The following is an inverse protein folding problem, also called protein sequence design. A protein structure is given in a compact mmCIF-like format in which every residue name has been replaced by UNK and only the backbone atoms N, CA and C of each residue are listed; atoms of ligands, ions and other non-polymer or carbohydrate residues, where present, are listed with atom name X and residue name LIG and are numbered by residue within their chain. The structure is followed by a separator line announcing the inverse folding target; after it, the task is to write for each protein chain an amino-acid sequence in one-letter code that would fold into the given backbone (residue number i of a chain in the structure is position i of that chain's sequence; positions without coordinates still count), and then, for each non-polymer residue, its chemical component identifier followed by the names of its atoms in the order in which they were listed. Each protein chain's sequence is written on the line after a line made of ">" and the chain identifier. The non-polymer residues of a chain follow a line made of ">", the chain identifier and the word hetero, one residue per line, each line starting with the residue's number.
data_IF_164430777619
#
_entry.id   IF_164430777619
#
_cell.length_a   1.000
_cell.length_b   1.000
_cell.length_c   1.000
_cell.angle_alpha   90.00
_cell.angle_beta   90.00
_cell.angle_gamma   90.00
#
_symmetry.space_group_name_H-M   'P 1'
#
loop_
_entity.id
_entity.type
_entity.pdbx_description
1 polymer ?
#
# COMPACT_ATOMS: atom_id res chain seq x y z
N UNK A 1 -40.64 -44.64 -12.89
CA UNK A 1 -39.85 -43.38 -13.19
C UNK A 1 -39.39 -43.12 -11.86
N UNK A 2 -38.54 -43.48 -11.23
CA UNK A 2 -38.23 -42.84 -10.00
C UNK A 2 -36.59 -42.22 -10.03
N UNK A 3 -35.87 -41.45 -10.99
CA UNK A 3 -34.62 -40.84 -10.92
C UNK A 3 -34.85 -39.50 -11.93
N UNK A 4 -35.30 -38.57 -11.29
CA UNK A 4 -34.89 -37.31 -11.10
C UNK A 4 -34.82 -36.11 -10.02
N UNK A 5 -34.10 -36.67 -9.29
CA UNK A 5 -33.86 -35.84 -7.42
C UNK A 5 -32.30 -35.50 -7.59
N UNK A 6 -31.60 -36.08 -8.09
CA UNK A 6 -30.04 -36.00 -7.16
C UNK A 6 -29.04 -35.18 -7.77
N UNK A 7 -29.70 -34.75 -9.58
CA UNK A 7 -28.71 -34.09 -9.81
C UNK A 7 -28.79 -32.23 -9.69
N UNK A 8 -30.26 -31.98 -8.72
CA UNK A 8 -30.30 -30.60 -8.42
C UNK A 8 -29.58 -30.27 -7.22
N UNK A 9 -29.22 -31.54 -6.39
CA UNK A 9 -28.46 -30.97 -5.12
C UNK A 9 -26.89 -30.89 -5.73
N UNK A 10 -26.67 -31.35 -6.74
CA UNK A 10 -25.02 -31.20 -6.93
C UNK A 10 -25.07 -30.27 -7.98
N UNK A 11 -25.91 -29.52 -8.78
CA UNK A 11 -25.55 -28.40 -9.52
C UNK A 11 -25.87 -26.97 -8.70
N UNK A 12 -26.50 -27.00 -7.23
CA UNK A 12 -26.63 -26.12 -6.43
C UNK A 12 -25.24 -26.19 -5.49
N UNK A 13 -24.80 -27.25 -5.26
CA UNK A 13 -23.43 -26.98 -4.60
C UNK A 13 -22.17 -27.05 -5.87
N UNK A 14 -22.17 -26.78 -6.72
CA UNK A 14 -21.40 -26.49 -8.12
C UNK A 14 -21.51 -24.52 -8.39
N UNK A 15 -22.34 -24.48 -8.17
CA UNK A 15 -22.67 -23.01 -7.85
C UNK A 15 -22.52 -22.11 -7.05
N UNK A 16 -21.79 -22.64 -5.97
CA UNK A 16 -21.40 -21.39 -4.86
C UNK A 16 -20.18 -21.51 -4.82
N UNK A 17 -19.34 -21.97 -5.45
CA UNK A 17 -17.61 -21.94 -5.80
C UNK A 17 -17.04 -21.05 -7.11
N UNK A 18 -18.49 -20.54 -7.90
CA UNK A 18 -18.22 -19.35 -8.93
C UNK A 18 -18.47 -18.19 -8.47
N UNK A 19 -17.10 -17.33 -8.25
CA UNK A 19 -16.53 -16.07 -8.28
C UNK A 19 -17.00 -15.38 -6.52
N UNK A 20 -16.13 -15.80 -5.82
CA UNK A 20 -14.97 -15.24 -4.71
C UNK A 20 -14.53 -14.02 -5.40
N UNK A 21 -14.93 -13.67 -6.24
CA UNK A 21 -13.95 -12.63 -6.60
C UNK A 21 -13.49 -11.79 -5.54
N UNK A 22 -12.59 -10.92 -5.15
CA UNK A 22 -12.44 -10.26 -3.55
C UNK A 22 -12.39 -9.15 -4.62
N UNK A 23 -13.73 -7.86 -3.83
CA UNK A 23 -14.14 -6.96 -4.56
C UNK A 23 -12.57 -5.57 -4.36
N UNK A 24 -12.40 -6.01 -3.08
CA UNK A 24 -10.83 -5.11 -2.84
C UNK A 24 -9.51 -5.87 -3.28
N UNK A 25 -9.16 -5.85 -4.43
CA UNK A 25 -7.59 -6.37 -4.91
C UNK A 25 -6.77 -5.74 -4.67
N UNK A 26 -5.68 -5.71 -3.55
CA UNK A 26 -5.20 -4.78 -2.78
C UNK A 26 -3.55 -4.99 -3.81
N UNK A 27 -3.40 -6.41 -4.45
CA UNK A 27 -2.40 -6.21 -5.47
C UNK A 27 -2.47 -4.96 -6.80
N UNK A 28 -3.80 -4.92 -6.97
CA UNK A 28 -3.73 -3.49 -8.25
C UNK A 28 -3.00 -2.37 -7.58
N UNK A 29 -3.37 -2.27 -6.26
CA UNK A 29 -2.76 -0.56 -5.46
C UNK A 29 -1.31 -1.00 -5.99
N UNK A 30 -0.17 -1.95 -5.16
CA UNK A 30 0.93 -2.27 -6.37
C UNK A 30 1.33 -1.98 -6.94
N UNK A 31 0.16 -2.31 -8.21
CA UNK A 31 0.67 -2.84 -9.75
C UNK A 31 0.26 -1.49 -10.15
N UNK A 32 -0.50 -0.38 -9.50
CA UNK A 32 -0.44 0.62 -10.43
C UNK A 32 0.62 1.54 -9.40
N UNK A 33 1.35 1.55 -8.59
CA UNK A 33 2.61 2.87 -8.66
C UNK A 33 3.04 2.85 -9.44
N UNK A 34 3.29 4.58 -9.19
CA UNK A 34 3.74 4.96 -10.60
C UNK A 34 4.98 4.34 -10.87
N UNK A 35 5.73 4.28 -11.68
CA UNK A 35 6.78 3.46 -12.32
C UNK A 35 8.27 4.81 -11.69
N UNK A 36 9.66 4.48 -11.70
CA UNK A 36 10.63 5.21 -12.09
C UNK A 36 10.68 5.89 -13.16
N UNK A 37 11.02 7.08 -13.71
CA UNK A 37 11.21 7.73 -14.91
C UNK A 37 12.43 7.02 -15.92
N UNK A 38 12.01 7.01 -17.34
CA UNK A 38 12.88 6.35 -18.15
C UNK A 38 14.56 7.65 -17.93
N UNK A 39 14.19 8.82 -18.23
CA UNK A 39 15.33 9.85 -17.88
C UNK A 39 15.37 10.74 -17.15
N UNK A 40 16.11 11.82 -16.74
CA UNK A 40 16.29 12.82 -16.22
C UNK A 40 14.90 13.75 -16.35
N UNK A 41 14.79 13.55 -17.92
CA UNK A 41 14.08 14.99 -18.35
C UNK A 41 12.71 14.61 -17.84
N UNK A 42 12.42 12.91 -17.85
CA UNK A 42 11.27 12.85 -17.81
C UNK A 42 10.64 12.89 -16.09
N UNK A 43 11.85 12.54 -15.40
CA UNK A 43 12.00 12.95 -14.31
C UNK A 43 11.08 14.30 -13.58
N UNK A 44 11.99 15.46 -14.10
CA UNK A 44 12.04 16.31 -14.23
C UNK A 44 10.11 16.79 -14.67
N UNK A 45 10.11 16.49 -15.72
CA UNK A 45 8.73 16.91 -15.52
C UNK A 45 7.32 16.06 -15.03
N UNK A 46 7.84 15.11 -14.60
CA UNK A 46 7.03 14.23 -13.54
C UNK A 46 6.91 15.18 -12.03
N UNK A 47 7.73 15.69 -11.52
CA UNK A 47 7.92 16.59 -10.48
C UNK A 47 7.30 18.10 -10.40
N UNK A 48 7.20 18.26 -11.80
CA UNK A 48 7.14 20.02 -12.11
C UNK A 48 6.43 19.91 -13.11
N UNK A 49 5.13 19.42 -13.32
CA UNK A 49 3.97 19.52 -13.95
C UNK A 49 3.47 20.69 -14.19
N UNK A 50 3.24 21.52 -14.92
CA UNK A 50 2.52 23.04 -15.59
C UNK A 50 1.02 23.05 -14.46
N UNK A 51 0.62 23.07 -13.14
CA UNK A 51 -0.54 23.74 -12.53
C UNK A 51 -1.45 22.49 -11.96
N UNK A 52 -0.61 21.20 -11.95
CA UNK A 52 -1.03 19.50 -11.76
C UNK A 52 -0.26 19.24 -10.37
N UNK A 53 -1.33 18.12 -9.90
CA UNK A 53 -0.48 17.34 -8.84
C UNK A 53 0.44 16.15 -9.43
N UNK A 54 1.24 16.12 -8.67
CA UNK A 54 2.74 14.98 -9.54
C UNK A 54 1.98 13.73 -9.43
N UNK A 55 2.46 12.46 -10.41
CA UNK A 55 1.67 11.45 -10.56
C UNK A 55 1.99 10.59 -9.44
N UNK A 56 2.84 10.97 -8.45
CA UNK A 56 2.82 10.10 -7.21
C UNK A 56 2.09 11.09 -5.64
N UNK A 57 1.11 12.46 -6.21
CA UNK A 57 0.53 12.84 -5.22
C UNK A 57 -0.48 12.58 -5.65
N UNK A 58 -1.64 12.11 -6.73
CA UNK A 58 -2.12 11.67 -7.50
C UNK A 58 -2.56 10.24 -6.83
N UNK A 59 -1.76 9.26 -6.92
CA UNK A 59 -1.96 8.21 -6.80
C UNK A 59 -1.85 8.20 -4.93
N UNK A 60 -1.37 9.13 -4.53
CA UNK A 60 -1.74 9.08 -2.69
C UNK A 60 -3.08 9.62 -2.06
N UNK A 61 -3.81 10.12 -3.22
CA UNK A 61 -4.75 10.82 -2.87
C UNK A 61 -5.72 9.46 -3.00
N UNK A 62 -5.83 8.57 -4.03
CA UNK A 62 -6.39 7.22 -4.18
C UNK A 62 -6.08 6.64 -2.85
N UNK A 63 -4.91 6.30 -2.49
CA UNK A 63 -4.66 5.77 -1.15
C UNK A 63 -5.56 6.18 -0.06
N UNK A 64 -5.61 7.55 0.11
CA UNK A 64 -6.11 8.04 0.96
C UNK A 64 -7.49 8.12 0.93
N UNK A 65 -8.19 7.87 0.13
CA UNK A 65 -9.67 8.14 -0.54
C UNK A 65 -10.23 6.63 0.37
N UNK A 66 -8.94 5.49 -0.20
CA UNK A 66 -9.51 3.92 0.59
C UNK A 66 -9.45 3.83 1.95
N UNK A 67 -7.94 4.56 2.10
CA UNK A 67 -7.95 4.47 4.18
C UNK A 67 -9.04 5.11 4.45
N UNK A 68 -9.36 6.14 3.86
CA UNK A 68 -10.80 6.90 4.79
C UNK A 68 -11.73 5.96 4.78
N UNK A 69 -12.24 5.44 3.57
CA UNK A 69 -13.49 4.95 3.57
C UNK A 69 -13.08 3.50 4.29
N UNK A 70 -12.19 2.88 4.80
CA UNK A 70 -12.38 1.63 5.54
C UNK A 70 -12.07 2.65 7.37
N UNK A 71 -12.05 3.88 7.40
CA UNK A 71 -12.11 4.27 8.43
C UNK A 71 -13.70 4.60 8.85
N UNK A 72 -14.10 5.10 7.63
CA UNK A 72 -15.54 5.27 7.43
C UNK A 72 -16.75 4.40 7.95
N UNK A 73 -16.24 2.89 7.85
CA UNK A 73 -16.65 1.46 7.55
C UNK A 73 -16.52 1.01 8.73
N UNK A 74 -15.18 1.55 9.70
CA UNK A 74 -15.34 0.87 10.78
C UNK A 74 -15.89 1.93 11.71
N UNK A 75 -16.76 2.70 11.52
CA UNK A 75 -17.89 3.53 12.25
C UNK A 75 -16.32 4.80 12.88
N UNK A 76 -15.88 5.23 12.88
CA UNK A 76 -14.03 5.73 13.52
C UNK A 76 -14.11 4.51 14.35
N UNK A 77 -14.13 3.65 15.15
CA UNK A 77 -13.58 3.07 16.49
C UNK A 77 -12.27 2.64 16.50
N UNK A 78 -11.66 2.45 15.00
CA UNK A 78 -10.46 2.00 14.92
C UNK A 78 -9.64 3.38 15.34
N UNK A 79 -8.74 3.47 16.41
CA UNK A 79 -7.56 4.93 16.83
C UNK A 79 -6.36 4.83 15.52
N UNK A 80 -6.60 3.45 15.07
CA UNK A 80 -5.13 3.44 14.07
C UNK A 80 -5.97 3.76 12.35
N UNK A 81 -7.15 3.18 11.80
CA UNK A 81 -7.20 3.90 10.73
C UNK A 81 -7.85 5.16 10.87
N UNK A 82 -7.91 5.81 12.03
CA UNK A 82 -8.44 7.32 12.59
C UNK A 82 -7.14 8.08 12.18
N UNK A 83 -5.83 7.67 12.78
CA UNK A 83 -4.77 8.08 12.71
C UNK A 83 -4.06 7.90 10.89
N UNK A 84 -4.19 6.52 10.54
CA UNK A 84 -4.03 7.01 9.17
C UNK A 84 -4.19 7.73 8.48
N UNK A 85 -5.91 8.05 8.29
CA UNK A 85 -6.65 9.28 8.01
C UNK A 85 -5.93 10.47 7.98
N UNK A 86 -5.59 10.64 8.96
CA UNK A 86 -5.11 12.12 9.06
C UNK A 86 -6.57 12.48 10.17
N UNK A 87 -7.94 12.07 10.72
CA UNK A 87 -8.54 12.21 11.21
C UNK A 87 -8.50 12.12 12.80
N UNK A 88 -7.58 11.70 13.38
CA UNK A 88 -7.32 11.35 14.67
C UNK A 88 -7.91 12.78 15.67
N UNK A 89 -7.36 13.80 15.38
CA UNK A 89 -7.95 14.84 15.98
C UNK A 89 -9.09 14.88 16.13
N UNK A 90 -9.68 14.61 14.86
CA UNK A 90 -11.31 15.25 15.16
C UNK A 90 -12.33 14.57 15.81
N UNK A 91 -11.90 13.15 15.64
CA UNK A 91 -12.72 11.77 15.51
C UNK A 91 -12.26 11.52 17.53
N UNK A 92 -11.13 12.03 17.77
CA UNK A 92 -10.51 11.56 19.42
C UNK A 92 -11.38 12.72 19.68
N UNK A 93 -12.10 13.89 19.08
CA UNK A 93 -12.93 14.52 20.27
C UNK A 93 -14.56 14.09 20.47
N UNK A 94 -15.40 12.81 19.93
CA UNK A 94 -16.18 12.26 19.71
C UNK A 94 -16.12 11.22 19.98
N UNK A 95 -15.34 10.52 19.86
CA UNK A 95 -14.45 8.64 20.41
C UNK A 95 -13.78 8.94 21.84
N UNK A 96 -14.12 8.06 22.55
CA UNK A 96 -13.02 8.16 23.53
C UNK A 96 -12.87 6.51 23.30
N UNK A 97 -11.48 6.62 22.52
CA UNK A 97 -10.71 5.27 22.44
C UNK A 97 -10.06 4.70 23.59
N UNK A 98 -10.16 5.38 24.34
CA UNK A 98 -9.31 4.67 25.48
C UNK A 98 -10.89 3.56 26.17
N UNK A 99 -11.56 3.33 25.91
CA UNK A 99 -13.08 3.11 25.92
C UNK A 99 -13.51 1.81 24.86
N UNK A 100 -12.68 2.01 23.74
CA UNK A 100 -13.09 1.23 22.79
C UNK A 100 -11.86 -0.23 22.73
N UNK A 101 -12.90 -1.00 22.63
CA UNK A 101 -12.29 -2.69 22.46
C UNK A 101 -12.51 -3.18 21.72
N UNK A 102 -11.31 -3.42 20.67
CA UNK A 102 -11.59 -4.07 19.77
C UNK A 102 -11.08 -5.65 20.03
N UNK A 103 -11.85 -6.21 19.17
CA UNK A 103 -11.52 -7.95 19.03
C UNK A 103 -10.52 -8.43 18.35
N UNK A 104 -9.14 -9.04 18.66
CA UNK A 104 -8.71 -9.32 17.89
C UNK A 104 -8.38 -11.06 17.66
N UNK A 105 -8.14 -11.47 16.54
CA UNK A 105 -7.43 -12.76 16.23
C UNK A 105 -6.11 -12.95 16.89
N UNK A 106 -5.72 -13.53 17.84
CA UNK A 106 -4.28 -13.85 18.27
C UNK A 106 -3.21 -14.17 17.09
N UNK A 107 -3.78 -14.81 16.53
CA UNK A 107 -2.80 -14.85 15.16
C UNK A 107 -2.72 -14.21 13.90
N UNK A 108 -3.38 -13.37 13.77
CA UNK A 108 -3.45 -12.12 12.96
C UNK A 108 -2.65 -10.99 13.33
N UNK A 109 -2.82 -10.73 14.70
CA UNK A 109 -1.90 -10.14 15.11
C UNK A 109 -0.70 -9.79 15.49
N UNK A 110 -0.16 -11.85 15.75
CA UNK A 110 0.89 -11.86 15.63
C UNK A 110 1.25 -11.63 14.21
N UNK A 111 0.99 -12.14 13.08
CA UNK A 111 1.09 -11.99 12.16
C UNK A 111 1.66 -10.62 11.29
N UNK A 112 1.14 -9.26 12.06
CA UNK A 112 1.14 -8.27 11.96
C UNK A 112 2.10 -7.51 12.54
N UNK A 113 2.59 -8.32 13.80
CA UNK A 113 3.47 -7.23 14.44
C UNK A 113 4.88 -7.89 13.14
N UNK A 114 4.93 -9.40 13.33
CA UNK A 114 5.86 -10.19 12.52
C UNK A 114 6.09 -8.98 10.97
N UNK A 115 4.89 -9.25 10.37
CA UNK A 115 4.96 -8.13 9.19
C UNK A 115 5.67 -6.49 9.08
N UNK A 116 4.91 -5.61 10.36
CA UNK A 116 5.49 -4.50 10.33
C UNK A 116 7.50 -4.82 10.40
N UNK A 117 7.79 -5.45 10.87
CA UNK A 117 9.62 -5.32 10.94
C UNK A 117 10.03 -5.99 9.67
N UNK A 118 9.46 -7.23 9.03
CA UNK A 118 9.47 -7.76 7.85
C UNK A 118 9.51 -5.83 6.49
N UNK A 119 8.25 -5.79 7.05
CA UNK A 119 8.38 -4.00 5.93
C UNK A 119 9.54 -3.26 6.15
N UNK A 120 9.76 -2.99 7.24
CA UNK A 120 11.59 -2.17 7.43
C UNK A 120 12.30 -2.27 7.68
N UNK A 121 12.59 -3.91 7.48
CA UNK A 121 13.83 -4.42 6.66
C UNK A 121 13.79 -4.73 5.37
N UNK A 122 12.67 -4.09 4.43
CA UNK A 122 12.35 -3.83 3.05
C UNK A 122 12.65 -2.52 2.94
N UNK A 123 12.36 -1.52 3.58
CA UNK A 123 12.65 0.07 3.66
C UNK A 123 14.46 -0.30 4.02
N UNK A 124 14.81 -0.48 4.90
CA UNK A 124 16.49 -0.56 5.44
C UNK A 124 17.03 -1.39 3.59
N UNK A 125 16.60 -2.49 3.24
CA UNK A 125 17.53 -3.16 1.92
C UNK A 125 17.09 -1.66 1.05
N UNK A 126 16.23 -0.90 0.69
CA UNK A 126 15.71 -0.14 -0.46
C UNK A 126 17.31 1.04 -0.23
N UNK A 127 17.02 1.79 1.31
CA UNK A 127 18.33 2.55 1.74
C UNK A 127 19.56 2.43 1.59
N UNK A 128 20.26 1.05 1.72
CA UNK A 128 21.37 0.07 1.00
C UNK A 128 21.50 -0.33 -0.44
N UNK A 129 20.52 -0.09 -1.25
CA UNK A 129 20.56 0.16 -2.36
C UNK A 129 20.98 1.47 -2.89
N UNK A 130 20.39 2.25 -2.75
CA UNK A 130 20.50 3.60 -2.70
C UNK A 130 21.56 4.48 -2.11
N UNK A 131 22.50 3.72 -1.41
CA UNK A 131 23.79 4.31 -0.25
C UNK A 131 24.30 5.07 -0.94
N UNK A 132 25.01 4.89 -2.14
CA UNK A 132 25.63 5.24 -3.65
C UNK A 132 25.25 6.76 -3.45
N UNK A 133 24.71 7.07 -3.43
CA UNK A 133 23.29 8.63 -3.74
C UNK A 133 24.56 9.42 -3.37
N UNK A 134 25.29 9.48 -2.21
CA UNK A 134 25.70 10.43 -1.09
C UNK A 134 27.48 10.31 -1.82
N UNK A 135 27.80 9.54 -2.33
CA UNK A 135 29.49 9.05 -2.64
C UNK A 135 28.99 10.40 -4.34
N UNK A 136 27.90 9.38 -4.76
CA UNK A 136 27.61 10.99 -6.24
C UNK A 136 27.79 12.22 -6.16
N UNK A 137 26.91 12.89 -5.15
CA UNK A 137 26.88 14.22 -4.74
C UNK A 137 28.15 14.65 -3.92
N UNK A 138 28.89 13.94 -3.56
CA UNK A 138 29.99 14.58 -3.09
C UNK A 138 31.47 14.47 -4.16
N UNK A 139 31.49 13.62 -5.12
CA UNK A 139 32.43 13.25 -5.99
C UNK A 139 32.10 13.71 -7.31
N UNK A 140 30.82 13.80 -8.09
CA UNK A 140 30.69 14.43 -9.21
C UNK A 140 30.28 15.96 -8.67
N UNK A 141 30.63 16.57 -9.53
CA UNK A 141 30.86 18.72 -9.60
C UNK A 141 29.36 19.14 -10.84
N UNK A 142 29.57 17.57 -11.94
CA UNK A 142 28.15 18.20 -12.69
C UNK A 142 26.97 18.02 -12.20
N UNK A 143 25.67 18.79 -11.85
CA UNK A 143 24.53 18.21 -11.71
C UNK A 143 23.47 17.99 -12.68
N UNK A 144 24.05 17.96 -13.99
CA UNK A 144 23.34 16.91 -14.68
C UNK A 144 23.66 15.43 -14.51
N UNK A 145 25.57 15.17 -14.50
CA UNK A 145 25.51 14.07 -14.24
C UNK A 145 25.71 13.42 -13.11
N UNK A 146 24.84 13.90 -11.94
CA UNK A 146 24.62 13.91 -11.08
C UNK A 146 23.55 12.93 -10.65
N UNK A 147 22.79 13.69 -11.62
CA UNK A 147 20.71 13.59 -11.95
C UNK A 147 21.04 11.71 -12.51
N UNK A 148 21.83 12.16 -13.84
CA UNK A 148 21.56 10.53 -14.32
C UNK A 148 22.69 9.45 -13.78
N UNK A 149 23.40 10.07 -13.12
CA UNK A 149 23.81 8.66 -11.79
C UNK A 149 22.53 8.08 -11.12
N UNK A 150 22.35 9.47 -10.10
CA UNK A 150 20.93 8.79 -9.22
C UNK A 150 19.82 7.96 -10.14
N UNK A 151 19.42 8.62 -11.26
CA UNK A 151 18.47 7.94 -12.08
C UNK A 151 18.84 6.42 -12.09
N UNK A 152 19.83 6.20 -12.09
CA UNK A 152 20.33 4.65 -12.64
C UNK A 152 20.32 4.12 -11.33
N UNK A 153 20.55 4.32 -10.18
CA UNK A 153 20.86 3.91 -9.30
C UNK A 153 19.45 3.30 -8.73
N UNK A 154 18.28 4.73 -8.91
CA UNK A 154 16.93 4.53 -8.82
C UNK A 154 16.34 3.43 -10.06
N UNK A 155 16.56 3.32 -10.96
CA UNK A 155 15.19 2.20 -11.90
C UNK A 155 16.37 0.99 -11.86
N UNK A 156 17.43 0.61 -10.85
CA UNK A 156 17.89 -0.20 -10.52
C UNK A 156 17.07 -1.07 -9.26
N UNK A 157 16.96 0.04 -8.07
CA UNK A 157 16.76 -0.30 -6.92
C UNK A 157 14.85 -0.45 -6.70
N UNK A 158 14.77 0.25 -7.18
CA UNK A 158 13.10 0.35 -7.20
C UNK A 158 12.16 -0.74 -7.42
N UNK A 159 12.62 -1.46 -8.50
CA UNK A 159 11.87 -2.67 -9.10
C UNK A 159 12.36 -4.15 -8.05
N UNK A 160 13.13 -4.06 -7.88
CA UNK A 160 13.94 -5.04 -6.53
C UNK A 160 12.54 -4.56 -5.04
N UNK A 161 12.92 -3.23 -5.06
CA UNK A 161 11.76 -2.80 -3.37
C UNK A 161 10.58 -3.04 -4.28
N UNK A 162 9.63 -2.72 -4.77
CA UNK A 162 8.44 -3.01 -5.86
C UNK A 162 8.27 -4.81 -5.47
N UNK A 163 9.14 -5.61 -6.00
CA UNK A 163 9.37 -6.88 -6.08
C UNK A 163 8.83 -7.27 -4.64
N UNK A 164 9.60 -6.73 -3.50
CA UNK A 164 9.67 -7.25 -2.16
C UNK A 164 8.09 -6.94 -1.73
N UNK A 165 7.94 -5.58 -1.91
CA UNK A 165 6.66 -4.82 -1.44
C UNK A 165 5.74 -6.00 -1.66
N UNK A 166 5.55 -6.62 -2.95
CA UNK A 166 4.16 -7.44 -3.53
C UNK A 166 4.26 -8.37 -2.94
N UNK A 167 5.34 -9.24 -2.50
CA UNK A 167 5.76 -11.01 -1.49
C UNK A 167 4.97 -10.64 -0.08
N UNK A 168 5.87 -9.15 0.47
CA UNK A 168 4.95 -8.80 1.47
C UNK A 168 3.75 -8.89 1.60
N UNK A 169 3.36 -8.00 0.54
CA UNK A 169 1.51 -7.67 0.80
C UNK A 169 0.95 -9.18 0.39
N UNK A 170 1.51 -10.22 -0.44
CA UNK A 170 1.11 -11.42 -0.63
C UNK A 170 0.66 -12.27 0.81
N UNK A 171 1.57 -12.34 1.55
CA UNK A 171 2.06 -13.74 2.64
C UNK A 171 0.77 -13.00 3.48
N UNK A 172 0.07 -11.33 3.68
CA UNK A 172 -1.01 -11.07 4.50
C UNK A 172 -2.26 -11.24 3.89
N UNK A 173 -2.49 -11.14 2.39
CA UNK A 173 -3.43 -11.36 1.98
C UNK A 173 -3.29 -12.86 1.85
N UNK A 174 -2.73 -13.77 1.74
CA UNK A 174 -3.11 -15.01 2.16
C UNK A 174 -3.41 -15.22 3.16
N UNK A 175 -3.25 -14.92 4.16
CA UNK A 175 -3.61 -15.47 5.16
C UNK A 175 -5.07 -14.85 5.58
N UNK A 176 -4.97 -14.00 5.01
CA UNK A 176 -6.61 -13.23 5.36
C UNK A 176 -7.72 -14.00 4.73
N UNK A 177 -7.06 -14.68 3.34
CA UNK A 177 -7.70 -15.58 2.50
C UNK A 177 -7.78 -16.98 3.08
N UNK A 178 -7.19 -17.79 3.55
CA UNK A 178 -6.77 -18.71 4.23
C UNK A 178 -8.29 -18.73 5.37
N UNK A 179 -7.93 -18.06 6.15
CA UNK A 179 -9.37 -17.43 7.10
C UNK A 179 -10.65 -17.12 7.01
N UNK A 180 -10.56 -16.88 5.65
CA UNK A 180 -11.79 -16.42 4.88
C UNK A 180 -12.23 -14.97 5.39
N UNK A 181 -11.38 -13.83 6.07
CA UNK A 181 -11.35 -12.71 6.53
C UNK A 181 -11.42 -11.97 4.96
N UNK A 182 -11.13 -12.09 3.99
CA UNK A 182 -11.38 -11.37 3.13
C UNK A 182 -13.22 -11.51 2.48
N UNK A 183 -13.16 -12.73 2.56
CA UNK A 183 -14.96 -13.14 2.37
C UNK A 183 -15.39 -11.74 3.31
N UNK A 184 -15.16 -11.90 4.56
CA UNK A 184 -16.04 -11.36 5.55
C UNK A 184 -16.00 -9.74 5.19
N UNK A 185 -15.25 -9.10 4.73
CA UNK A 185 -15.02 -7.94 4.66
C UNK A 185 -15.41 -7.58 2.96
N UNK A 186 -15.14 -8.53 2.26
CA UNK A 186 -16.04 -8.19 0.76
C UNK A 186 -17.30 -7.83 0.95
N UNK A 187 -18.07 -9.32 1.59
CA UNK A 187 -19.35 -9.37 2.06
C UNK A 187 -20.02 -8.25 2.93
N UNK A 188 -18.99 -7.07 3.58
CA UNK A 188 -19.56 -6.16 4.70
C UNK A 188 -20.00 -6.66 5.88
N UNK A 189 -19.87 -7.87 6.28
CA UNK A 189 -20.37 -8.93 7.40
C UNK A 189 -19.94 -7.94 8.77
N UNK A 190 -20.61 -7.11 9.25
CA UNK A 190 -19.91 -5.85 10.17
C UNK A 190 -20.35 -6.92 11.67
N UNK A 191 -21.03 -7.59 11.20
CA UNK A 191 -21.64 -8.41 13.14
C UNK A 191 -20.06 -9.65 13.23
N UNK A 192 -19.55 -9.79 12.57
CA UNK A 192 -18.12 -10.74 12.59
C UNK A 192 -17.51 -9.93 13.70
N UNK A 193 -17.07 -10.70 14.68
CA UNK A 193 -16.34 -10.21 16.02
C UNK A 193 -14.87 -9.35 15.73
N UNK A 194 -14.34 -9.95 14.72
CA UNK A 194 -12.84 -9.48 13.99
C UNK A 194 -13.32 -8.37 13.05
N UNK A 195 -14.37 -7.63 12.56
CA UNK A 195 -14.51 -7.09 11.84
C UNK A 195 -13.66 -5.58 11.65
N UNK A 196 -13.59 -5.07 12.72
CA UNK A 196 -13.27 -3.66 12.75
C UNK A 196 -11.21 -3.60 12.61
N UNK A 197 -10.82 -5.62 12.97
CA UNK A 197 -9.21 -5.73 12.87
C UNK A 197 -9.51 -5.81 11.61
N UNK A 198 -9.68 -6.36 10.98
CA UNK A 198 -10.12 -7.17 10.03
C UNK A 198 -9.75 -5.88 8.45
N UNK A 199 -10.53 -4.65 9.11
CA UNK A 199 -10.24 -3.44 8.03
C UNK A 199 -8.85 -2.60 8.41
N UNK A 200 -8.72 -2.49 9.65
CA UNK A 200 -7.33 -2.11 10.15
C UNK A 200 -6.13 -2.80 9.38
N UNK A 201 -6.05 -4.03 9.21
CA UNK A 201 -5.10 -4.81 8.69
C UNK A 201 -4.72 -4.68 6.82
N UNK A 202 -5.92 -4.26 6.35
CA UNK A 202 -6.26 -3.41 5.10
C UNK A 202 -5.91 -2.24 5.26
N UNK A 203 -6.60 -0.95 5.80
CA UNK A 203 -5.69 -0.47 5.75
C UNK A 203 -4.38 0.03 6.29
N UNK A 204 -3.37 -0.82 6.94
CA UNK A 204 -2.29 -0.94 7.30
C UNK A 204 -1.31 -1.43 5.71
N UNK A 205 -2.15 -2.36 5.17
CA UNK A 205 -1.69 -2.59 3.62
C UNK A 205 -1.23 -1.43 2.83
N UNK A 206 -2.63 -0.84 2.78
CA UNK A 206 -2.83 0.48 2.09
C UNK A 206 -1.30 1.61 2.32
N UNK A 207 -1.40 1.36 3.62
CA UNK A 207 -0.64 2.67 4.16
C UNK A 207 1.22 2.42 3.99
N UNK A 208 1.29 0.74 3.75
CA UNK A 208 2.53 0.75 3.11
C UNK A 208 2.67 1.05 2.14
N UNK A 209 2.03 0.82 1.10
CA UNK A 209 1.79 1.28 -0.51
C UNK A 209 2.37 2.30 -0.24
N UNK A 210 1.26 3.15 0.27
CA UNK A 210 1.45 4.95 0.54
C UNK A 210 2.79 5.36 1.06
N UNK A 211 3.63 4.71 1.40
CA UNK A 211 5.15 4.95 2.13
C UNK A 211 5.62 4.34 0.80
N UNK A 212 5.37 3.19 0.28
CA UNK A 212 6.58 3.12 -0.78
C UNK A 212 6.21 3.95 -1.83
N UNK A 213 5.32 4.76 -2.22
CA UNK A 213 4.88 5.50 -2.82
C UNK A 213 5.88 6.62 -2.79
N UNK A 214 5.74 7.31 -1.40
CA UNK A 214 6.66 8.61 -0.89
C UNK A 214 8.24 7.98 -1.14
N UNK A 215 8.42 7.20 -0.85
CA UNK A 215 10.28 7.00 -0.68
C UNK A 215 10.11 7.00 -2.32
N UNK A 216 9.30 6.37 -3.54
CA UNK A 216 9.82 6.12 -4.90
C UNK A 216 9.62 7.63 -5.26
N UNK A 217 8.76 8.64 -4.76
CA UNK A 217 8.49 9.95 -5.23
C UNK A 217 9.40 10.75 -4.62
N UNK A 218 9.92 10.89 -3.65
CA UNK A 218 11.33 11.33 -3.08
C UNK A 218 12.27 11.19 -4.06
N UNK A 219 12.70 9.61 -4.47
CA UNK A 219 13.70 9.42 -5.25
C UNK A 219 13.56 9.35 -6.43
N UNK A 220 12.76 10.09 -7.66
CA UNK A 220 12.83 10.91 -8.32
C UNK A 220 12.41 12.57 -8.12
N UNK A 221 12.01 13.18 -7.15
CA UNK A 221 12.01 14.10 -6.90
C UNK A 221 13.58 14.64 -6.67
N UNK A 222 14.31 13.93 -6.14
CA UNK A 222 15.88 14.54 -5.87
C UNK A 222 16.44 14.60 -7.48
N UNK A 223 15.95 13.69 -8.38
CA UNK A 223 16.68 13.53 -9.70
C UNK A 223 16.45 14.75 -10.16
N UNK A 224 14.67 15.14 -10.50
CA UNK A 224 14.39 15.97 -10.64
C UNK A 224 15.21 18.00 -9.98
N UNK A 225 15.49 18.02 -9.06
CA UNK A 225 16.26 19.21 -8.19
C UNK A 225 17.56 18.78 -8.44
N UNK A 226 18.13 17.37 -8.83
CA UNK A 226 19.67 17.67 -9.65
C UNK A 226 19.73 18.49 -11.05
N UNK A 227 18.74 18.15 -11.78
CA UNK A 227 18.33 18.38 -13.14
C UNK A 227 18.23 19.42 -12.92
N UNK A 228 17.15 20.41 -11.60
CA UNK A 228 17.16 21.76 -12.10
C UNK A 228 17.75 22.40 -11.93
N UNK A 229 18.70 22.33 -10.89
CA UNK A 229 20.13 23.13 -10.61
C UNK A 229 21.24 22.58 -11.77
N UNK A 230 21.27 21.61 -13.10
CA UNK A 230 22.27 21.80 -13.99
C UNK A 230 21.93 23.00 -14.88
N UNK A 231 20.38 23.44 -15.01
CA UNK A 231 19.50 24.24 -15.70
C UNK A 231 19.95 25.44 -15.66
N UNK A 232 20.50 25.73 -14.57
CA UNK A 232 20.69 27.15 -14.24
C UNK A 232 22.32 27.91 -14.59
#
# INVERSE_FOLDING_TARGET
>A
MLYKLPLLVCLMSIAYTAKCQSAFDIFKYVDQLPPVTGNVNEAWQQCYPKGKHTPYQQYEAVLDAQINALADRSNHQSLLLSMLSGRYEMEGRRVDFTKIVIAEDPELKKKQTEQSRVFFNIVDDYGRLTSGIDSIRKLEEDYGVQAEKMLRIYQQAVPVFVKKLRLFIKEMNDLMNKKGYNTVLDNQVQTHKYYVQLLEVRGLLLDRIRHANRLIGSSVGYVALMQAESMK
#
